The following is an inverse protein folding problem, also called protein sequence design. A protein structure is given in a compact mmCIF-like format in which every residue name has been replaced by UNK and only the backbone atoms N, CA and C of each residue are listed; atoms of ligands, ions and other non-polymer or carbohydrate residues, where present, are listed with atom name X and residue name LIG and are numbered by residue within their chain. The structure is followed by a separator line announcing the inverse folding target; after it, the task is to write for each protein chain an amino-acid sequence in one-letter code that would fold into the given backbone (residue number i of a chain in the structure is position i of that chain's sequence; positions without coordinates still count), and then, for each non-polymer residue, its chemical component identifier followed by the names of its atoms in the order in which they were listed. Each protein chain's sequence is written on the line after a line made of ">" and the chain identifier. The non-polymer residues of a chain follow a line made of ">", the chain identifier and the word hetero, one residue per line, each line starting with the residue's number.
data_IF_095818886079
#
_entry.id   IF_095818886079
#
_cell.length_a   1.000
_cell.length_b   1.000
_cell.length_c   1.000
_cell.angle_alpha   90.00
_cell.angle_beta   90.00
_cell.angle_gamma   90.00
#
_symmetry.space_group_name_H-M   'P 1'
#
loop_
_entity.id
_entity.type
_entity.pdbx_description
1 polymer ?
#
# COMPACT_ATOMS: atom_id res chain seq x y z
N UNK A 1 27.62 -3.25 16.81
CA UNK A 1 27.38 -4.58 16.97
C UNK A 1 25.99 -4.70 16.85
N UNK A 2 25.09 -3.48 17.00
CA UNK A 2 23.61 -3.95 16.71
C UNK A 2 22.60 -3.51 15.23
N UNK A 3 23.50 -3.28 14.41
CA UNK A 3 23.12 -3.08 13.01
C UNK A 3 22.84 -4.30 12.68
N UNK A 4 24.04 -5.03 12.44
CA UNK A 4 23.65 -6.48 11.52
C UNK A 4 23.17 -7.48 11.76
N UNK A 5 22.14 -7.56 12.83
CA UNK A 5 21.29 -8.05 13.81
C UNK A 5 20.09 -8.35 13.08
N UNK A 6 19.48 -6.46 13.26
CA UNK A 6 18.53 -5.94 12.55
C UNK A 6 18.40 -6.40 10.92
N UNK A 7 19.29 -5.78 10.29
CA UNK A 7 19.12 -6.36 9.10
C UNK A 7 19.18 -7.81 8.76
N UNK A 8 19.69 -8.54 9.55
CA UNK A 8 19.34 -10.34 9.50
C UNK A 8 17.76 -10.79 9.85
N UNK A 9 17.19 -9.87 10.67
CA UNK A 9 15.75 -9.82 10.77
C UNK A 9 15.24 -9.34 9.87
N UNK A 10 15.30 -8.69 9.75
CA UNK A 10 14.26 -8.14 8.31
C UNK A 10 14.67 -8.64 7.13
N UNK A 11 15.96 -9.43 6.82
CA UNK A 11 15.98 -10.60 5.95
C UNK A 11 15.27 -11.97 6.10
N UNK A 12 14.98 -12.00 7.08
CA UNK A 12 14.37 -13.82 7.20
C UNK A 12 12.73 -12.61 6.89
N UNK A 13 12.06 -11.90 7.57
CA UNK A 13 10.82 -11.80 7.03
C UNK A 13 10.33 -11.69 5.89
N UNK A 14 11.46 -11.43 5.45
CA UNK A 14 11.23 -11.24 3.23
C UNK A 14 11.53 -12.55 3.00
N UNK A 15 11.38 -13.40 3.59
CA UNK A 15 11.66 -14.93 2.94
C UNK A 15 10.25 -15.64 2.81
N UNK A 16 9.40 -14.76 3.33
CA UNK A 16 7.61 -15.24 3.14
C UNK A 16 7.80 -14.97 1.68
N UNK A 17 7.44 -16.27 0.77
CA UNK A 17 7.77 -15.71 -0.44
C UNK A 17 6.53 -15.22 -1.01
N UNK A 18 6.71 -14.56 -2.72
CA UNK A 18 5.69 -13.74 -3.10
C UNK A 18 4.15 -14.16 -2.98
N UNK A 19 3.33 -13.35 -2.94
CA UNK A 19 2.29 -13.88 -2.88
C UNK A 19 2.01 -12.85 -3.83
N UNK A 20 1.83 -13.86 -4.67
CA UNK A 20 0.81 -13.75 -6.34
C UNK A 20 -0.32 -13.31 -5.35
N UNK A 21 -0.44 -11.82 -5.93
CA UNK A 21 -1.70 -11.11 -5.71
C UNK A 21 -2.75 -11.42 -7.05
N UNK A 22 -3.59 -12.73 -6.76
CA UNK A 22 -4.72 -12.90 -7.59
C UNK A 22 -5.64 -11.69 -7.93
N UNK A 23 -5.71 -10.90 -8.80
CA UNK A 23 -6.31 -10.08 -8.87
C UNK A 23 -7.66 -10.88 -8.75
N UNK A 24 -9.00 -10.06 -8.07
CA UNK A 24 -10.14 -10.68 -7.80
C UNK A 24 -10.92 -10.26 -9.55
N UNK A 25 -11.43 -11.84 -10.14
CA UNK A 25 -12.00 -11.86 -11.09
C UNK A 25 -13.81 -11.18 -10.23
N UNK A 26 -13.96 -10.06 -10.90
CA UNK A 26 -15.29 -9.56 -10.82
C UNK A 26 -16.20 -10.13 -11.95
N UNK A 27 -16.81 -11.16 -11.60
CA UNK A 27 -18.09 -12.06 -12.14
C UNK A 27 -18.93 -11.92 -11.96
N UNK A 28 -20.08 -11.97 -12.34
CA UNK A 28 -21.35 -11.01 -11.99
C UNK A 28 -21.97 -12.86 -11.76
N UNK A 29 -22.41 -13.33 -10.76
CA UNK A 29 -23.31 -14.29 -10.95
C UNK A 29 -24.54 -13.91 -11.22
N UNK A 30 -24.70 -14.84 -12.94
CA UNK A 30 -25.88 -14.88 -13.57
C UNK A 30 -26.47 -16.03 -13.21
N UNK A 31 -27.85 -16.31 -12.68
CA UNK A 31 -28.72 -16.95 -12.73
C UNK A 31 -29.16 -17.87 -13.51
N UNK A 32 -29.02 -18.91 -13.40
CA UNK A 32 -29.52 -19.75 -14.85
C UNK A 32 -31.13 -20.18 -15.17
N UNK A 33 -30.90 -19.79 -16.43
CA UNK A 33 -32.56 -20.20 -17.04
C UNK A 33 -32.00 -20.72 -18.40
N UNK A 34 -32.21 -22.61 -17.73
CA UNK A 34 -32.42 -23.71 -18.48
C UNK A 34 -33.81 -23.01 -19.35
N UNK A 35 -33.03 -23.65 -21.21
CA UNK A 35 -33.26 -24.20 -22.20
C UNK A 35 -32.58 -25.18 -23.82
N UNK A 36 -32.83 -25.87 -23.79
CA UNK A 36 -32.58 -26.72 -24.70
C UNK A 36 -32.75 -26.42 -26.03
N UNK A 37 -32.12 -26.81 -26.98
CA UNK A 37 -32.20 -26.83 -28.35
C UNK A 37 -31.14 -26.89 -29.39
N UNK A 38 -30.39 -27.81 -29.96
CA UNK A 38 -29.41 -28.42 -30.55
C UNK A 38 -30.21 -28.71 -31.85
N UNK A 39 -29.50 -28.37 -33.18
CA UNK A 39 -28.48 -28.25 -34.06
C UNK A 39 -28.00 -27.32 -35.27
N UNK A 40 -26.97 -27.10 -35.80
CA UNK A 40 -26.36 -27.40 -37.51
C UNK A 40 -25.68 -26.74 -37.52
N UNK A 41 -24.68 -26.30 -38.11
CA UNK A 41 -24.08 -25.43 -38.89
C UNK A 41 -22.32 -25.63 -39.01
N UNK A 42 -21.95 -26.06 -39.49
CA UNK A 42 -20.62 -26.51 -40.20
C UNK A 42 -20.05 -25.54 -40.99
N UNK A 43 -18.69 -24.72 -40.82
CA UNK A 43 -18.25 -24.12 -41.49
C UNK A 43 -16.75 -23.90 -41.36
N UNK A 44 -16.13 -25.08 -42.13
CA UNK A 44 -15.05 -25.04 -42.61
C UNK A 44 -13.63 -24.23 -41.90
N UNK A 45 -12.65 -25.21 -41.59
CA UNK A 45 -11.70 -24.66 -41.24
C UNK A 45 -10.58 -24.10 -42.50
N UNK A 46 -10.06 -23.19 -41.77
CA UNK A 46 -8.78 -22.60 -42.85
C UNK A 46 -7.68 -22.06 -41.74
N UNK A 47 -6.51 -22.46 -42.22
CA UNK A 47 -5.35 -22.92 -40.94
C UNK A 47 -4.89 -21.66 -40.43
N UNK A 48 -4.54 -21.29 -39.61
CA UNK A 48 -3.87 -19.88 -39.13
C UNK A 48 -2.62 -20.32 -39.77
N UNK A 49 -2.19 -19.43 -40.45
CA UNK A 49 -0.76 -18.59 -40.74
C UNK A 49 0.12 -18.59 -39.75
N UNK A 50 1.23 -18.89 -39.74
CA UNK A 50 2.39 -18.90 -38.78
C UNK A 50 2.06 -17.05 -38.32
N UNK A 51 1.54 -17.41 -36.87
CA UNK A 51 2.03 -15.97 -35.92
C UNK A 51 3.34 -15.72 -35.22
N UNK A 52 4.48 -17.00 -35.26
CA UNK A 52 5.56 -16.85 -34.79
C UNK A 52 6.46 -15.78 -36.01
N UNK A 53 6.42 -15.30 -37.26
CA UNK A 53 7.20 -14.88 -38.27
C UNK A 53 7.15 -13.36 -38.06
N UNK A 54 6.10 -12.25 -37.58
CA UNK A 54 5.89 -11.14 -37.53
C UNK A 54 6.55 -10.49 -36.51
N UNK A 55 7.27 -11.04 -35.44
CA UNK A 55 7.22 -10.72 -33.50
C UNK A 55 8.80 -10.49 -33.50
N UNK A 56 9.93 -10.29 -34.95
CA UNK A 56 11.28 -10.12 -35.01
C UNK A 56 12.06 -9.53 -35.87
N UNK A 57 11.39 -8.50 -36.46
CA UNK A 57 12.05 -7.42 -36.52
C UNK A 57 12.85 -6.78 -35.74
N UNK A 58 14.15 -7.07 -35.35
CA UNK A 58 14.77 -6.72 -34.26
C UNK A 58 14.76 -5.15 -34.14
N UNK A 59 13.78 -3.73 -34.35
CA UNK A 59 13.83 -2.78 -34.27
C UNK A 59 15.06 -2.25 -33.87
N UNK A 60 15.95 -1.30 -34.31
CA UNK A 60 17.32 -0.51 -33.98
C UNK A 60 17.42 -0.05 -32.87
N UNK A 61 17.96 -0.59 -32.14
CA UNK A 61 17.82 0.52 -31.13
C UNK A 61 18.32 1.97 -31.11
N UNK A 62 16.88 3.01 -31.18
CA UNK A 62 17.42 4.51 -31.32
C UNK A 62 18.08 4.82 -30.66
N UNK A 63 19.09 5.76 -30.53
CA UNK A 63 20.10 6.41 -29.49
C UNK A 63 19.63 7.31 -28.99
N UNK A 64 19.73 7.34 -27.45
CA UNK A 64 19.43 8.63 -27.04
C UNK A 64 19.58 10.44 -27.29
N UNK A 65 18.68 10.94 -27.37
CA UNK A 65 19.20 12.74 -27.39
C UNK A 65 18.71 13.20 -26.18
N UNK A 66 19.03 12.78 -25.39
CA UNK A 66 19.19 13.31 -23.74
C UNK A 66 20.52 14.42 -23.68
N UNK A 67 19.97 15.80 -23.21
CA UNK A 67 21.41 16.49 -23.13
C UNK A 67 21.37 17.72 -23.68
N UNK A 68 22.09 18.57 -23.84
CA UNK A 68 22.67 19.87 -24.38
C UNK A 68 21.76 21.06 -23.57
N UNK A 69 21.61 22.62 -23.64
CA UNK A 69 21.34 23.65 -23.71
C UNK A 69 19.48 23.50 -24.28
N UNK A 70 19.08 22.66 -25.48
CA UNK A 70 18.29 22.94 -25.98
C UNK A 70 17.05 21.81 -25.30
N UNK A 71 17.59 21.14 -24.20
CA UNK A 71 16.76 20.09 -23.63
C UNK A 71 16.50 20.63 -22.48
N UNK A 72 17.29 21.48 -21.86
CA UNK A 72 16.49 22.79 -20.76
C UNK A 72 16.05 23.78 -20.83
N UNK A 73 15.97 24.20 -22.31
CA UNK A 73 15.18 25.07 -22.72
C UNK A 73 13.74 24.47 -23.41
N UNK A 74 13.54 23.56 -23.92
CA UNK A 74 12.68 23.17 -23.91
C UNK A 74 11.44 22.41 -22.65
N UNK A 75 12.45 22.08 -21.78
CA UNK A 75 12.05 21.46 -20.24
C UNK A 75 11.20 22.83 -19.98
N UNK A 76 11.25 23.78 -20.08
CA UNK A 76 10.83 25.21 -19.29
C UNK A 76 9.74 26.03 -20.30
N UNK A 77 8.96 25.36 -21.40
CA UNK A 77 8.57 25.94 -22.28
C UNK A 77 6.98 25.45 -21.81
N UNK A 78 5.83 26.95 -22.04
CA UNK A 78 4.93 26.12 -21.42
C UNK A 78 4.31 25.13 -22.55
N UNK A 79 4.70 25.22 -23.69
CA UNK A 79 4.55 23.74 -24.91
C UNK A 79 4.67 22.59 -24.61
N UNK A 80 5.45 22.08 -23.35
CA UNK A 80 5.35 20.92 -23.26
C UNK A 80 4.20 20.00 -22.21
N UNK A 81 4.01 18.64 -22.78
CA UNK A 81 2.59 17.50 -22.03
C UNK A 81 2.70 18.10 -20.42
N UNK A 82 1.58 18.14 -20.18
CA UNK A 82 1.39 17.61 -18.66
C UNK A 82 2.19 16.10 -18.45
N UNK A 83 2.69 15.85 -17.40
CA UNK A 83 3.03 15.04 -16.76
C UNK A 83 1.51 14.65 -15.10
N UNK A 84 1.03 13.57 -15.55
CA UNK A 84 -0.07 13.32 -15.04
C UNK A 84 0.32 11.79 -14.01
N UNK A 85 0.00 12.21 -12.96
CA UNK A 85 0.48 11.24 -11.72
C UNK A 85 -0.65 11.37 -10.72
N UNK A 86 -0.56 9.75 -10.59
CA UNK A 86 -1.76 9.99 -9.10
C UNK A 86 -1.39 9.76 -8.48
N UNK A 87 0.17 10.22 -7.85
CA UNK A 87 0.78 9.73 -6.79
C UNK A 87 1.59 10.33 -6.00
N UNK A 88 1.54 10.63 -4.80
CA UNK A 88 2.77 11.82 -3.97
C UNK A 88 4.22 11.26 -4.30
N UNK A 89 4.00 10.12 -3.94
CA UNK A 89 5.49 9.47 -4.00
C UNK A 89 5.88 7.96 -5.21
N UNK A 90 6.79 8.03 -6.10
CA UNK A 90 7.03 7.38 -7.04
C UNK A 90 7.68 6.16 -6.59
N UNK A 91 7.50 4.64 -6.41
CA UNK A 91 8.17 3.88 -5.67
C UNK A 91 9.03 3.08 -6.82
N UNK A 92 10.44 3.42 -6.06
CA UNK A 92 11.75 2.92 -6.64
C UNK A 92 11.94 1.28 -6.87
N UNK A 93 12.32 0.54 -7.67
CA UNK A 93 12.77 -0.55 -7.87
C UNK A 93 11.26 -1.39 -8.75
N UNK A 94 10.30 -0.42 -9.16
CA UNK A 94 9.67 -1.17 -9.78
C UNK A 94 8.99 -0.30 -11.22
N UNK A 95 8.58 -0.60 -12.36
CA UNK A 95 7.97 -0.06 -13.34
C UNK A 95 6.58 1.28 -13.03
N UNK A 96 6.88 2.21 -13.32
CA UNK A 96 5.70 3.17 -13.05
C UNK A 96 5.31 3.80 -14.10
N UNK A 97 3.54 3.58 -14.05
CA UNK A 97 3.24 4.65 -15.47
C UNK A 97 2.40 5.95 -15.05
N UNK A 98 3.22 6.42 -15.49
CA UNK A 98 2.97 8.07 -16.07
C UNK A 98 2.00 8.58 -17.18
N UNK A 99 1.00 9.55 -17.06
CA UNK A 99 0.11 10.17 -18.00
C UNK A 99 0.65 11.25 -19.17
N UNK A 100 0.60 11.00 -19.86
CA UNK A 100 0.92 11.97 -21.27
C UNK A 100 -0.31 13.06 -21.78
N UNK A 101 -0.63 14.06 -21.48
CA UNK A 101 -1.71 14.79 -21.52
C UNK A 101 -1.63 14.89 -23.48
N UNK A 102 -0.84 14.86 -23.58
CA UNK A 102 -0.30 15.32 -25.01
C UNK A 102 -1.09 13.86 -26.23
N UNK A 103 -2.09 14.32 -26.72
CA UNK A 103 -2.68 12.95 -28.27
C UNK A 103 -1.92 13.07 -29.36
N UNK A 104 -0.65 13.27 -29.18
CA UNK A 104 0.33 13.32 -29.66
C UNK A 104 0.72 11.94 -30.56
N UNK A 105 0.02 11.11 -32.06
CA UNK A 105 0.20 10.31 -32.76
C UNK A 105 1.19 9.44 -31.87
N UNK A 106 0.77 8.18 -31.62
CA UNK A 106 1.43 6.96 -31.61
C UNK A 106 2.13 6.63 -32.15
N UNK A 107 1.34 6.23 -33.36
CA UNK A 107 1.69 6.05 -34.85
C UNK A 107 3.24 6.71 -35.69
N UNK A 108 3.47 7.65 -35.48
CA UNK A 108 4.78 8.74 -35.22
C UNK A 108 5.79 7.37 -34.84
N UNK A 109 6.79 6.56 -35.74
CA UNK A 109 8.01 6.24 -35.29
C UNK A 109 9.47 7.64 -33.73
N UNK A 110 8.51 8.28 -33.01
CA UNK A 110 8.87 8.55 -32.05
C UNK A 110 9.48 7.49 -30.58
N UNK A 111 10.41 7.51 -30.27
CA UNK A 111 10.65 6.80 -29.12
C UNK A 111 10.89 7.55 -28.20
N UNK A 112 9.92 6.98 -26.79
CA UNK A 112 10.09 7.80 -25.86
C UNK A 112 11.30 7.57 -24.98
N UNK A 113 11.95 8.15 -24.19
CA UNK A 113 12.99 8.37 -23.18
C UNK A 113 12.47 8.73 -21.62
N UNK A 114 12.77 8.68 -20.61
CA UNK A 114 12.77 9.07 -19.43
C UNK A 114 13.95 9.20 -18.67
N UNK A 115 14.48 9.94 -18.01
CA UNK A 115 15.72 10.12 -17.40
C UNK A 115 14.99 10.63 -15.96
N UNK A 116 15.69 10.51 -14.89
CA UNK A 116 15.30 10.76 -13.86
C UNK A 116 16.93 11.12 -13.16
N UNK A 117 16.65 12.26 -12.92
CA UNK A 117 18.37 13.07 -12.72
C UNK A 117 17.76 13.84 -10.67
N UNK A 118 18.94 13.81 -10.20
CA UNK A 118 19.17 14.63 -9.23
C UNK A 118 19.19 16.17 -9.43
N UNK A 119 18.53 16.71 -8.11
CA UNK A 119 18.38 18.07 -8.32
C UNK A 119 19.69 19.30 -8.65
N UNK A 120 20.39 18.69 -8.40
CA UNK A 120 21.79 19.43 -8.79
C UNK A 120 22.86 19.17 -10.38
N UNK A 121 22.43 17.62 -10.18
CA UNK A 121 23.04 17.21 -11.87
C UNK A 121 22.24 17.59 -13.01
N UNK A 122 23.10 17.66 -14.00
CA UNK A 122 22.57 17.97 -15.24
C UNK A 122 22.52 16.25 -15.66
N UNK A 123 21.06 16.00 -16.52
CA UNK A 123 20.99 15.40 -17.32
C UNK A 123 22.80 14.86 -18.03
N UNK A 124 22.91 14.12 -18.54
CA UNK A 124 24.18 13.21 -18.67
C UNK A 124 23.92 11.91 -19.78
N UNK A 125 24.42 12.08 -21.34
CA UNK A 125 24.09 11.00 -22.03
C UNK A 125 23.78 9.51 -22.15
N UNK A 126 24.59 9.02 -20.90
CA UNK A 126 25.72 7.89 -20.39
C UNK A 126 24.40 6.46 -20.41
N UNK A 127 22.82 7.03 -20.29
CA UNK A 127 22.25 5.62 -19.54
C UNK A 127 21.15 5.75 -20.51
N UNK A 128 21.04 4.16 -20.40
CA UNK A 128 19.70 3.53 -21.40
C UNK A 128 18.20 3.60 -20.45
N UNK A 129 17.76 5.46 -21.41
CA UNK A 129 16.56 6.30 -20.65
C UNK A 129 15.67 5.33 -21.21
N UNK A 130 15.41 4.17 -21.53
CA UNK A 130 13.97 2.90 -22.20
C UNK A 130 13.26 3.43 -21.89
N UNK A 131 11.82 4.16 -22.04
CA UNK A 131 10.62 3.95 -21.61
C UNK A 131 9.50 3.23 -22.81
N UNK A 132 9.12 2.53 -22.09
CA UNK A 132 7.52 1.47 -22.59
C UNK A 132 6.45 2.87 -22.78
N UNK A 133 6.04 3.44 -24.20
CA UNK A 133 5.01 4.34 -24.48
C UNK A 133 3.64 3.43 -25.00
N UNK A 134 2.62 3.21 -24.48
CA UNK A 134 1.51 3.11 -25.15
C UNK A 134 -0.08 3.95 -25.43
N UNK A 135 -0.62 3.77 -25.54
CA UNK A 135 -1.87 4.52 -25.74
C UNK A 135 -2.50 4.05 -24.25
N UNK A 136 -3.16 4.74 -23.66
CA UNK A 136 -4.02 4.98 -22.36
C UNK A 136 -5.51 4.06 -22.71
N UNK A 137 -5.85 2.67 -22.49
CA UNK A 137 -7.40 1.96 -22.50
C UNK A 137 -8.31 2.57 -21.73
N UNK A 138 -9.64 2.18 -21.73
CA UNK A 138 -10.20 2.69 -20.53
C UNK A 138 -10.71 1.76 -19.42
N UNK A 139 -9.80 0.65 -19.39
CA UNK A 139 -9.66 -0.12 -17.98
C UNK A 139 -7.96 0.35 -17.34
N UNK A 140 -6.85 1.65 -17.90
CA UNK A 140 -6.50 1.99 -17.12
C UNK A 140 -6.69 2.50 -15.89
N UNK A 141 -6.26 2.91 -14.35
CA UNK A 141 -6.14 3.51 -13.59
C UNK A 141 -6.10 4.65 -13.47
N UNK A 142 -5.45 5.44 -14.74
CA UNK A 142 -5.50 7.00 -14.94
C UNK A 142 -6.74 7.46 -15.42
N UNK A 143 -6.94 6.76 -16.67
CA UNK A 143 -8.30 6.73 -17.38
C UNK A 143 -9.56 6.62 -16.13
N UNK A 144 -9.62 5.70 -15.94
CA UNK A 144 -10.59 5.26 -14.38
C UNK A 144 -10.85 6.49 -13.41
N UNK A 145 -9.75 6.95 -13.38
CA UNK A 145 -10.07 8.26 -12.12
C UNK A 145 -10.11 9.55 -13.07
N UNK A 146 -10.60 9.55 -14.31
CA UNK A 146 -10.68 10.78 -15.41
C UNK A 146 -9.44 11.82 -15.09
N UNK A 147 -8.08 11.52 -15.10
CA UNK A 147 -6.99 12.11 -14.95
C UNK A 147 -6.45 11.87 -16.13
N UNK A 148 -6.76 10.82 -17.38
CA UNK A 148 -6.49 10.83 -18.45
C UNK A 148 -7.60 10.66 -19.47
N UNK A 149 -7.68 10.95 -21.06
CA UNK A 149 -8.33 10.76 -21.57
C UNK A 149 -8.29 9.54 -22.44
N UNK A 150 -9.27 8.14 -22.25
CA UNK A 150 -8.86 7.58 -23.22
C UNK A 150 -8.13 7.67 -24.71
N UNK A 151 -7.37 7.10 -25.26
CA UNK A 151 -6.47 7.41 -26.28
C UNK A 151 -5.17 7.98 -25.74
N UNK A 152 -5.08 9.07 -24.78
CA UNK A 152 -4.35 9.80 -24.26
C UNK A 152 -3.02 8.62 -24.35
N UNK A 153 -1.47 9.11 -24.27
CA UNK A 153 -0.13 8.08 -24.19
C UNK A 153 0.18 7.75 -22.48
N UNK A 154 0.54 6.93 -22.14
CA UNK A 154 1.22 6.22 -21.03
C UNK A 154 2.40 5.58 -20.99
N UNK A 155 3.46 6.43 -20.46
CA UNK A 155 4.47 6.07 -20.45
C UNK A 155 4.96 5.35 -19.61
N UNK A 156 5.58 3.71 -19.42
CA UNK A 156 5.86 3.00 -18.41
C UNK A 156 7.01 3.34 -17.88
N UNK A 157 8.29 3.86 -17.24
CA UNK A 157 9.45 4.27 -16.59
C UNK A 157 9.68 3.04 -15.47
N UNK A 158 10.80 2.35 -16.24
CA UNK A 158 11.73 1.59 -14.65
C UNK A 158 12.50 2.79 -14.09
N UNK A 159 12.12 2.51 -12.67
CA UNK A 159 12.44 3.52 -11.73
C UNK A 159 13.69 3.05 -10.74
N UNK A 160 15.12 2.86 -11.05
CA UNK A 160 15.97 2.24 -10.18
C UNK A 160 16.14 2.62 -8.44
N UNK A 161 16.12 1.65 -8.13
CA UNK A 161 16.63 1.44 -6.63
C UNK A 161 17.50 2.16 -6.08
N UNK A 162 18.75 2.74 -6.71
CA UNK A 162 19.57 3.60 -6.05
C UNK A 162 19.08 5.18 -6.89
N UNK A 163 18.18 5.49 -7.26
CA UNK A 163 17.62 6.52 -7.47
C UNK A 163 16.54 6.83 -5.75
N UNK A 164 16.66 6.32 -5.23
CA UNK A 164 15.24 6.15 -4.14
C UNK A 164 15.76 7.22 -3.10
N UNK A 165 17.33 7.06 -2.79
CA UNK A 165 17.96 7.77 -1.46
C UNK A 165 16.91 7.75 -0.33
N UNK A 166 17.00 8.96 0.98
CA UNK A 166 16.03 8.82 1.60
C UNK A 166 14.97 9.58 1.53
N UNK A 167 13.49 9.42 1.03
CA UNK A 167 12.60 10.11 0.20
C UNK A 167 12.91 11.58 -0.59
N UNK A 168 14.25 11.39 -1.27
CA UNK A 168 14.37 12.49 -2.03
C UNK A 168 13.81 13.47 -3.12
N UNK A 169 13.57 14.21 -3.31
CA UNK A 169 13.27 14.91 -4.29
C UNK A 169 14.07 14.57 -5.49
N UNK A 170 13.51 14.32 -6.98
CA UNK A 170 13.86 14.17 -8.10
C UNK A 170 13.34 14.82 -9.10
N UNK A 171 13.74 14.75 -10.19
CA UNK A 171 13.15 15.97 -11.52
C UNK A 171 13.17 14.75 -12.59
N UNK A 172 12.01 13.79 -12.56
CA UNK A 172 11.53 13.56 -13.71
C UNK A 172 11.54 13.89 -14.94
N UNK A 173 12.20 13.57 -16.18
CA UNK A 173 12.29 14.16 -17.32
C UNK A 173 11.68 13.05 -18.48
N UNK A 174 10.07 13.64 -19.00
CA UNK A 174 10.10 12.39 -20.55
C UNK A 174 10.36 13.16 -21.25
N UNK A 175 10.86 12.51 -22.17
CA UNK A 175 10.99 13.23 -24.04
C UNK A 175 11.22 12.01 -24.81
N UNK A 176 10.63 13.07 -26.11
CA UNK A 176 10.60 11.91 -27.33
C UNK A 176 11.56 12.05 -28.51
N UNK A 177 13.05 11.61 -29.23
CA UNK A 177 13.93 12.14 -30.04
C UNK A 177 13.20 11.55 -31.14
N UNK A 178 13.53 12.80 -32.16
CA UNK A 178 13.10 12.51 -33.60
C UNK A 178 14.83 11.62 -34.11
N UNK A 179 14.64 10.95 -35.72
CA UNK A 179 15.57 10.41 -36.05
C UNK A 179 16.56 11.26 -36.33
N UNK A 180 16.66 11.91 -36.19
CA UNK A 180 17.53 13.24 -36.17
C UNK A 180 18.20 13.63 -35.06
N UNK A 181 18.14 12.74 -33.50
CA UNK A 181 18.72 12.97 -32.69
C UNK A 181 18.21 14.04 -31.88
N UNK A 182 17.41 15.03 -31.94
CA UNK A 182 17.16 16.41 -31.59
C UNK A 182 15.76 15.49 -30.49
N UNK A 183 15.89 16.34 -29.04
CA UNK A 183 14.77 16.58 -28.59
C UNK A 183 13.71 17.51 -29.18
N UNK A 184 12.62 17.08 -29.23
CA UNK A 184 11.31 18.41 -29.80
C UNK A 184 10.33 18.29 -28.80
N UNK A 185 9.58 16.92 -27.75
CA UNK A 185 9.54 17.35 -26.99
C UNK A 185 10.05 17.13 -25.72
N UNK A 186 9.65 17.61 -24.51
CA UNK A 186 10.23 17.52 -23.24
C UNK A 186 9.38 17.86 -22.34
N UNK A 187 8.89 16.68 -21.37
CA UNK A 187 8.23 16.99 -20.30
C UNK A 187 9.03 16.90 -18.55
N UNK A 188 8.42 18.33 -17.92
CA UNK A 188 8.89 18.11 -16.54
C UNK A 188 8.01 17.55 -15.55
N UNK A 189 8.48 16.79 -14.37
CA UNK A 189 7.76 16.67 -13.29
C UNK A 189 8.54 16.06 -12.27
N UNK A 190 8.99 17.29 -10.61
CA UNK A 190 9.59 17.10 -9.75
C UNK A 190 8.64 15.78 -9.28
N UNK A 191 9.06 15.10 -8.78
CA UNK A 191 8.81 13.78 -7.92
C UNK A 191 9.71 13.26 -6.76
N UNK A 192 8.60 12.65 -5.96
CA UNK A 192 9.45 12.25 -4.63
C UNK A 192 9.51 10.91 -4.71
N UNK A 193 11.03 10.27 -4.43
CA UNK A 193 10.91 8.99 -5.00
C UNK A 193 11.03 8.05 -3.07
N UNK A 194 10.44 7.12 -3.24
CA UNK A 194 10.22 6.32 -2.52
C UNK A 194 11.17 4.74 -2.48
N UNK A 195 12.13 4.84 -1.72
CA UNK A 195 12.91 3.49 -1.00
C UNK A 195 12.11 2.24 -0.42
N UNK A 196 11.98 0.98 -1.51
CA UNK A 196 11.35 0.16 -0.52
C UNK A 196 11.95 -0.42 0.76
N UNK A 197 12.82 -0.36 1.04
CA UNK A 197 13.71 -0.92 1.95
C UNK A 197 13.55 0.21 3.16
N UNK A 198 13.92 1.14 3.18
CA UNK A 198 13.64 2.75 4.21
C UNK A 198 12.16 2.66 4.46
N UNK A 199 11.56 2.53 3.45
CA UNK A 199 10.12 2.70 3.85
C UNK A 199 9.72 1.37 4.61
N UNK A 200 9.83 0.56 4.78
CA UNK A 200 9.59 -0.72 5.46
C UNK A 200 10.25 -0.91 6.79
N UNK A 201 11.73 -0.17 6.96
CA UNK A 201 11.79 -0.15 8.28
C UNK A 201 11.38 0.83 9.00
N UNK A 202 10.99 1.90 8.34
CA UNK A 202 9.88 3.33 9.34
C UNK A 202 8.89 2.87 9.28
N UNK A 203 8.02 2.20 8.48
CA UNK A 203 6.93 1.27 8.96
C UNK A 203 6.62 0.42 9.86
N UNK A 204 7.75 0.10 10.21
CA UNK A 204 8.07 -1.19 11.20
C UNK A 204 8.58 -0.37 12.68
N UNK A 205 8.96 0.72 12.58
CA UNK A 205 9.03 1.57 13.44
C UNK A 205 7.82 2.19 14.37
N UNK A 206 7.70 3.10 13.25
CA UNK A 206 6.09 3.19 13.73
C UNK A 206 5.17 1.97 13.98
N UNK A 207 5.43 0.96 13.70
CA UNK A 207 4.19 -0.27 14.20
C UNK A 207 4.82 -0.20 15.65
N UNK A 208 6.29 -0.80 16.13
CA UNK A 208 6.91 -0.57 17.19
C UNK A 208 6.00 -0.02 17.91
N UNK A 209 6.45 1.48 17.63
CA UNK A 209 6.20 2.68 18.55
C UNK A 209 4.75 2.80 18.49
N UNK A 210 3.70 2.83 18.06
CA UNK A 210 2.05 2.18 18.23
C UNK A 210 2.22 1.25 19.36
N UNK A 211 2.42 -0.41 19.09
CA UNK A 211 2.82 -1.13 20.21
C UNK A 211 3.19 -0.18 21.63
N UNK A 212 4.02 0.32 21.54
CA UNK A 212 4.23 0.60 23.02
C UNK A 212 3.11 1.82 23.73
N UNK A 213 2.56 2.60 22.69
CA UNK A 213 2.37 3.67 22.91
C UNK A 213 0.97 3.14 23.32
N UNK A 214 0.07 2.15 22.65
CA UNK A 214 -1.01 1.21 23.09
C UNK A 214 -0.64 0.58 24.60
N UNK A 215 0.27 -0.24 24.71
CA UNK A 215 0.72 -0.55 25.79
C UNK A 215 1.08 0.10 27.02
N UNK A 216 0.99 1.53 26.79
CA UNK A 216 1.44 2.79 28.03
C UNK A 216 -0.01 3.05 28.44
N UNK A 217 -0.85 3.00 27.47
CA UNK A 217 -1.88 3.40 27.34
C UNK A 217 -3.29 2.32 28.34
N UNK A 218 -2.68 1.34 28.28
CA UNK A 218 -3.41 -0.19 28.97
C UNK A 218 -2.74 0.21 30.27
N UNK A 219 -1.55 0.37 30.91
CA UNK A 219 -0.89 0.21 31.88
C UNK A 219 -1.49 2.04 32.58
N UNK A 220 -2.11 2.85 32.13
CA UNK A 220 -2.44 3.86 32.43
C UNK A 220 -4.08 3.49 33.30
N UNK A 221 -4.91 3.15 32.14
CA UNK A 221 -6.53 2.42 32.45
C UNK A 221 -6.26 1.66 33.84
N UNK A 222 -4.95 0.40 33.30
CA UNK A 222 -5.24 -0.61 34.58
C UNK A 222 -5.20 -0.68 35.91
N UNK A 223 -4.07 0.54 36.12
CA UNK A 223 -3.44 0.92 37.46
C UNK A 223 -2.49 -0.04 38.00
N UNK A 224 -1.64 -1.16 36.51
CA UNK A 224 -0.99 -2.18 37.30
C UNK A 224 0.47 -1.68 36.58
N UNK A 225 1.10 -1.20 37.74
CA UNK A 225 2.99 -0.58 38.08
C UNK A 225 3.69 -2.19 37.34
N UNK A 226 3.38 -2.44 35.64
CA UNK A 226 4.26 -3.18 35.35
C UNK A 226 6.06 -2.71 35.51
N UNK A 227 6.75 -3.18 36.15
CA UNK A 227 8.22 -2.87 36.38
C UNK A 227 8.82 -3.50 35.20
N UNK A 228 9.65 -2.65 34.48
CA UNK A 228 10.85 -3.04 33.05
C UNK A 228 10.27 -4.29 32.52
N UNK A 229 11.32 -5.49 31.77
CA UNK A 229 10.77 -6.27 31.27
C UNK A 229 9.79 -6.73 30.89
N UNK A 230 8.63 -7.00 32.23
CA UNK A 230 7.74 -7.64 32.21
C UNK A 230 6.65 -6.73 31.31
N UNK A 231 6.87 -5.43 31.38
CA UNK A 231 6.12 -4.89 29.87
C UNK A 231 6.23 -5.38 29.14
N UNK A 232 7.23 -5.88 28.12
CA UNK A 232 7.60 -6.89 26.73
C UNK A 232 6.43 -8.10 26.65
N UNK A 233 5.57 -8.80 27.42
CA UNK A 233 5.00 -9.74 27.13
C UNK A 233 3.54 -9.25 26.89
N UNK A 234 3.43 -9.36 25.73
CA UNK A 234 2.29 -9.11 25.00
C UNK A 234 0.98 -10.01 25.27
N UNK A 235 0.80 -10.91 26.29
CA UNK A 235 -0.36 -11.94 27.04
C UNK A 235 -0.59 -10.97 27.86
N UNK A 236 0.48 -10.09 29.21
CA UNK A 236 0.05 -8.96 30.01
C UNK A 236 -0.78 -8.09 29.82
N UNK A 237 -0.35 -7.75 28.43
CA UNK A 237 -0.75 -5.87 27.75
C UNK A 237 -2.34 -6.37 27.45
N UNK A 238 -2.85 -7.98 27.02
CA UNK A 238 -4.05 -8.32 26.82
C UNK A 238 -4.68 -8.46 27.56
N UNK A 239 -4.02 -8.88 28.73
CA UNK A 239 -4.68 -9.46 29.88
C UNK A 239 -6.17 -8.58 30.88
N UNK A 240 -7.14 -9.09 30.85
CA UNK A 240 -8.10 -8.62 31.52
C UNK A 240 -7.94 -8.20 33.10
N UNK A 241 -8.72 -7.10 33.43
CA UNK A 241 -8.77 -7.06 34.70
C UNK A 241 -8.47 -7.96 35.93
N UNK A 242 -9.06 -9.43 35.56
CA UNK A 242 -8.99 -10.83 35.81
C UNK A 242 -7.86 -11.43 36.09
N UNK A 243 -7.12 -10.46 35.37
CA UNK A 243 -5.41 -11.11 35.07
C UNK A 243 -5.42 -12.37 34.36
N UNK A 244 -6.43 -12.87 33.68
CA UNK A 244 -6.56 -13.75 32.35
C UNK A 244 -6.20 -13.10 30.86
N UNK A 245 -5.56 -13.89 30.23
CA UNK A 245 -5.71 -13.53 28.75
C UNK A 245 -6.77 -13.80 28.05
N UNK A 246 -7.66 -13.03 27.65
CA UNK A 246 -8.67 -12.97 26.32
C UNK A 246 -8.02 -13.82 24.95
N UNK A 247 -8.24 -14.65 24.72
CA UNK A 247 -7.63 -15.00 22.91
C UNK A 247 -7.92 -13.92 22.03
N UNK A 248 -9.55 -13.72 21.92
CA UNK A 248 -9.98 -12.50 20.83
C UNK A 248 -9.34 -11.45 21.19
N UNK A 249 -9.38 -11.10 22.59
CA UNK A 249 -8.87 -9.74 22.58
C UNK A 249 -7.39 -9.48 22.01
N UNK A 250 -6.15 -10.50 22.28
CA UNK A 250 -5.26 -10.64 21.93
C UNK A 250 -5.39 -10.14 20.52
N UNK A 251 -6.08 -11.16 19.40
CA UNK A 251 -6.42 -11.31 17.95
C UNK A 251 -6.78 -10.31 17.56
N UNK A 252 -7.39 -9.60 18.78
CA UNK A 252 -8.08 -7.72 17.40
C UNK A 252 -6.98 -7.41 17.27
N UNK A 253 -6.23 -7.07 18.66
CA UNK A 253 -5.11 -6.04 19.18
C UNK A 253 -4.30 -6.21 17.84
N UNK A 254 -3.61 -7.85 17.56
CA UNK A 254 -2.78 -7.48 16.84
C UNK A 254 -3.08 -7.65 15.35
N UNK A 255 -3.88 -7.90 15.34
CA UNK A 255 -5.09 -7.45 13.68
C UNK A 255 -5.02 -5.88 13.32
N UNK A 256 -5.48 -5.03 14.72
CA UNK A 256 -5.59 -3.57 14.24
C UNK A 256 -4.17 -2.98 14.34
N UNK A 257 -2.77 -3.88 14.65
CA UNK A 257 -1.35 -3.29 14.67
C UNK A 257 -1.08 -3.71 13.35
N UNK A 258 -1.23 -4.85 12.88
CA UNK A 258 -0.62 -5.18 11.87
C UNK A 258 -1.28 -4.62 10.44
N UNK A 259 -2.87 -4.23 10.43
CA UNK A 259 -3.21 -3.32 9.64
C UNK A 259 -3.21 -1.49 9.60
N UNK A 260 -2.69 -1.42 10.89
CA UNK A 260 -2.59 0.23 10.74
C UNK A 260 -0.80 -0.25 10.31
N UNK A 261 -0.21 -1.21 10.34
CA UNK A 261 1.38 -1.21 9.76
C UNK A 261 1.56 -1.35 8.34
N UNK A 262 0.84 -2.14 7.91
CA UNK A 262 0.19 -2.23 6.34
C UNK A 262 -0.16 -0.96 5.72
N UNK A 263 -1.02 -0.14 6.46
CA UNK A 263 -1.32 1.08 5.86
C UNK A 263 -0.37 2.09 6.23
N UNK A 264 0.70 2.18 7.09
CA UNK A 264 1.50 2.92 7.57
C UNK A 264 2.92 2.91 6.39
N UNK A 265 2.67 1.46 6.17
CA UNK A 265 3.98 0.82 4.72
C UNK A 265 3.71 1.58 3.51
N UNK A 266 1.87 1.18 3.22
CA UNK A 266 1.33 1.92 1.87
C UNK A 266 1.79 3.53 1.61
N UNK A 267 1.85 4.41 3.16
CA UNK A 267 1.45 5.10 2.54
C UNK A 267 3.00 6.46 2.77
N UNK A 268 3.85 5.62 3.72
CA UNK A 268 5.66 5.80 2.82
C UNK A 268 6.19 5.56 1.50
N UNK A 269 5.38 4.65 0.85
CA UNK A 269 5.26 4.20 -0.59
C UNK A 269 4.56 4.77 -1.25
N UNK A 270 3.82 4.63 -1.00
CA UNK A 270 3.13 6.08 -2.53
C UNK A 270 2.20 7.02 -2.19
N UNK A 271 2.41 7.85 -0.50
CA UNK A 271 2.07 8.95 -0.20
C UNK A 271 0.73 9.38 -0.59
N UNK A 272 -0.55 8.60 -0.87
CA UNK A 272 -1.76 8.59 -1.02
C UNK A 272 -2.45 7.89 0.04
N UNK A 273 -3.03 8.78 1.24
CA UNK A 273 -3.91 8.19 2.28
C UNK A 273 -5.40 8.07 1.61
N UNK A 274 -5.34 9.05 0.94
CA UNK A 274 -7.01 9.52 0.92
C UNK A 274 -7.84 8.25 0.16
N UNK A 275 -7.24 7.49 -0.70
CA UNK A 275 -8.43 6.76 -1.43
C UNK A 275 -8.51 5.46 -1.05
N UNK A 276 -7.41 4.74 -0.48
CA UNK A 276 -7.40 3.61 -0.01
C UNK A 276 -7.89 3.89 1.75
N UNK A 277 -7.16 4.62 2.56
CA UNK A 277 -7.29 4.69 4.04
C UNK A 277 -9.06 4.99 3.91
N UNK A 278 -9.68 5.53 2.71
CA UNK A 278 -11.27 5.73 3.51
C UNK A 278 -11.87 4.45 3.46
N UNK A 279 -12.04 3.61 3.04
CA UNK A 279 -12.47 2.47 2.67
C UNK A 279 -12.38 1.56 3.85
N UNK A 280 -10.69 2.07 4.03
CA UNK A 280 -9.66 0.37 4.83
C UNK A 280 -10.01 0.81 6.76
N UNK A 281 -10.14 2.53 6.51
CA UNK A 281 -10.13 3.21 7.71
C UNK A 281 -11.83 3.13 8.14
N UNK A 282 -12.89 3.03 7.57
CA UNK A 282 -13.90 2.89 7.28
C UNK A 282 -14.60 1.24 7.79
N UNK A 283 -13.59 0.24 7.64
CA UNK A 283 -14.20 -0.96 7.84
C UNK A 283 -12.67 -1.22 9.10
N UNK A 284 -12.31 -0.61 9.51
CA UNK A 284 -11.58 -0.74 10.72
C UNK A 284 -12.23 0.35 11.79
N UNK A 285 -12.80 1.38 11.29
CA UNK A 285 -13.91 1.72 12.21
C UNK A 285 -15.11 1.50 12.88
N UNK A 286 -15.53 0.63 11.58
CA UNK A 286 -17.38 -0.20 12.07
C UNK A 286 -16.52 -1.44 12.82
N UNK A 287 -15.29 -2.54 12.55
CA UNK A 287 -15.12 -3.54 13.50
C UNK A 287 -14.02 -2.80 14.91
N UNK A 288 -14.08 -1.87 14.54
CA UNK A 288 -12.96 -1.00 16.06
C UNK A 288 -14.78 -1.16 16.98
N UNK A 289 -15.51 -0.07 16.43
CA UNK A 289 -16.92 -0.30 17.26
C UNK A 289 -17.47 -1.40 17.78
N UNK A 290 -17.67 -2.16 16.76
CA UNK A 290 -18.23 -3.74 17.24
C UNK A 290 -17.48 -3.65 18.56
N UNK A 291 -15.97 -4.10 18.02
CA UNK A 291 -15.41 -4.73 19.43
C UNK A 291 -15.59 -4.25 20.51
N UNK A 292 -15.61 -3.00 21.03
CA UNK A 292 -15.21 -2.24 21.94
C UNK A 292 -16.85 -2.23 22.53
N UNK A 293 -18.50 -2.29 21.56
CA UNK A 293 -19.42 -2.45 22.14
C UNK A 293 -20.08 -3.88 22.49
N UNK A 294 -19.22 -5.05 22.25
CA UNK A 294 -19.27 -6.19 22.05
C UNK A 294 -18.49 -6.47 24.12
N UNK A 295 -17.52 -6.16 24.30
CA UNK A 295 -16.71 -5.66 25.73
C UNK A 295 -17.32 -5.08 26.30
N UNK A 296 -18.12 -3.76 26.38
CA UNK A 296 -19.03 -3.26 27.11
C UNK A 296 -20.36 -4.10 27.37
N UNK A 297 -20.73 -4.85 26.37
CA UNK A 297 -22.11 -5.62 26.90
C UNK A 297 -22.13 -6.96 27.66
N UNK A 298 -20.57 -7.56 27.30
CA UNK A 298 -19.89 -8.64 28.50
C UNK A 298 -20.01 -7.85 29.74
N UNK A 299 -19.60 -6.51 29.83
CA UNK A 299 -19.57 -5.67 31.30
C UNK A 299 -20.49 -6.01 31.78
N UNK A 300 -21.97 -5.49 31.36
CA UNK A 300 -22.87 -5.39 31.72
C UNK A 300 -23.81 -6.56 31.78
N UNK A 301 -23.44 -7.72 31.26
CA UNK A 301 -24.02 -9.21 31.00
C UNK A 301 -23.56 -10.00 32.83
N UNK A 302 -22.63 -9.82 33.29
CA UNK A 302 -21.98 -10.24 34.83
C UNK A 302 -22.47 -9.34 36.08
N UNK A 303 -23.25 -8.35 35.83
CA UNK A 303 -24.05 -7.47 36.63
C UNK A 303 -24.85 -7.63 36.15
N UNK A 304 -25.10 -9.16 37.92
CA UNK A 304 -26.47 -9.55 38.07
C UNK A 304 -27.48 -8.40 38.52
N UNK A 305 -28.48 -8.30 38.57
CA UNK A 305 -29.55 -7.15 38.65
C UNK A 305 -30.04 -7.25 39.82
N UNK A 306 -29.23 -6.53 40.90
CA UNK A 306 -29.72 -6.56 42.31
C UNK A 306 -30.91 -6.90 42.37
N UNK A 307 -32.13 -6.85 42.11
CA UNK A 307 -33.03 -7.56 42.11
C UNK A 307 -33.13 -8.86 42.30
N UNK A 308 -32.58 -9.39 40.75
CA UNK A 308 -32.44 -10.88 40.93
C UNK A 308 -31.13 -11.60 42.05
N UNK A 309 -30.59 -10.91 42.47
CA UNK A 309 -28.94 -11.24 43.01
C UNK A 309 -29.76 -11.53 44.38
N UNK A 310 -30.42 -10.38 44.91
CA UNK A 310 -31.08 -10.64 46.46
C UNK A 310 -32.34 -11.42 46.46
N UNK A 311 -33.11 -12.08 45.02
CA UNK A 311 -34.01 -13.38 44.90
C UNK A 311 -32.93 -14.77 44.81
N UNK A 312 -32.08 -14.79 44.28
CA UNK A 312 -30.71 -15.82 44.49
C UNK A 312 -30.43 -16.03 45.71
N UNK A 313 -30.16 -15.20 46.75
CA UNK A 313 -29.74 -14.97 47.63
C UNK A 313 -30.65 -15.70 49.09
N UNK A 314 -31.79 -15.10 48.80
CA UNK A 314 -33.14 -15.54 49.79
C UNK A 314 -33.57 -17.04 49.27
N UNK A 315 -32.93 -17.62 48.24
CA UNK A 315 -33.17 -19.25 47.70
C UNK A 315 -32.01 -20.38 47.86
N UNK A 316 -30.92 -19.32 48.65
CA UNK A 316 -29.78 -19.89 49.16
C UNK A 316 -28.91 -21.00 47.84
N UNK A 317 -29.44 -20.32 46.66
CA UNK A 317 -28.49 -21.12 45.39
C UNK A 317 -27.19 -20.52 45.48
N UNK A 318 -26.99 -19.77 45.98
CA UNK A 318 -25.39 -19.12 46.21
C UNK A 318 -25.22 -18.35 47.31
N UNK A 319 -24.30 -19.55 47.57
CA UNK A 319 -22.99 -18.91 49.04
C UNK A 319 -22.53 -18.00 48.99
N UNK A 320 -22.60 -16.62 50.37
CA UNK A 320 -21.81 -15.78 50.17
C UNK A 320 -20.25 -16.20 50.35
N UNK A 321 -19.56 -16.06 49.44
CA UNK A 321 -18.25 -15.95 49.92
C UNK A 321 -17.88 -15.38 50.77
N UNK A 322 -17.83 -14.76 52.06
CA UNK A 322 -17.15 -13.67 52.55
C UNK A 322 -16.34 -14.00 52.62
N UNK A 323 -15.50 -13.01 51.86
CA UNK A 323 -13.78 -12.18 51.98
C UNK A 323 -14.19 -12.08 53.11
N UNK A 324 -13.27 -12.32 53.91
CA UNK A 324 -12.78 -12.20 55.61
C UNK A 324 -11.80 -11.06 55.00
N UNK A 325 -12.26 -9.99 55.11
CA UNK A 325 -11.65 -8.62 55.82
C UNK A 325 -10.91 -8.43 57.15
N UNK A 326 -9.44 -9.15 57.02
CA UNK A 326 -8.88 -9.01 58.06
C UNK A 326 -8.58 -7.61 57.89
N UNK A 327 -8.50 -7.05 59.46
CA UNK A 327 -8.42 -5.88 58.98
C UNK A 327 -7.15 -4.94 59.37
N UNK A 328 -6.83 -3.83 59.16
CA UNK A 328 -6.13 -2.84 60.18
C UNK A 328 -6.48 -1.94 60.63
N UNK A 329 -6.97 -1.57 61.29
CA UNK A 329 -7.82 -0.56 62.12
C UNK A 329 -6.38 -0.72 63.35
N UNK A 330 -5.78 0.54 62.87
CA UNK A 330 -4.40 1.13 63.54
C UNK A 330 -5.04 2.71 64.04
N UNK A 331 -5.66 3.08 65.44
CA UNK A 331 -5.91 4.01 65.97
C UNK A 331 -4.73 4.00 66.82
N UNK A 332 -3.69 4.91 66.75
CA UNK A 332 -2.73 5.54 68.14
C UNK A 332 -1.77 6.51 67.38
#
# INVERSE_FOLDING_TARGET
>A
MGLIEVTTLVACLLVVGPIKAVAPDGRPEQAATTNGGEPAGKSTAQAPASIKDAAKAARKPVPDCAGGEVFRKLANTADSPAIIYNANLVPAGSLVDFGLTSSLNLDSDAHYFALIVDDESSPRDDSRHGARARRAGETDDLVARHLLSAGDTIVSVDIPASAAGFWTKRNLYIYQCDASRRPFNVSYLPVYVSPLTSSAVVAFLIVIAAYFIAAKAFMRVSGQSLRGAQAWNPIRITAGPDNRGSLSAFQVFFFTILVFGMLAFVLLRIGILSDLSTTVLQLLGISGIGAAMAKGADSTKTAIDPANEAWLLSRGMVRRVRCARRGAANVL
#
